data_IF_412287234252
#
_entry.id   IF_412287234252
#
_cell.length_a   1.000
_cell.length_b   1.000
_cell.length_c   1.000
_cell.angle_alpha   90.00
_cell.angle_beta   90.00
_cell.angle_gamma   90.00
#
_symmetry.space_group_name_H-M   'P 1'
#
loop_
_entity.id
_entity.type
_entity.pdbx_description
1 polymer ?
#
# COMPACT_ATOMS: atom_id res chain seq x y z
N UNK A 1 -10.73 -33.28 -12.28
CA UNK A 1 -9.85 -31.86 -12.99
C UNK A 1 -10.40 -30.78 -12.21
N UNK A 2 -11.84 -30.48 -12.25
CA UNK A 2 -12.43 -28.76 -11.76
C UNK A 2 -12.32 -28.90 -10.33
N UNK A 3 -12.54 -29.47 -9.60
CA UNK A 3 -12.20 -29.40 -8.53
C UNK A 3 -10.77 -29.58 -7.52
N UNK A 4 -9.98 -29.84 -8.54
CA UNK A 4 -8.44 -29.66 -7.78
C UNK A 4 -8.33 -28.30 -8.09
N UNK A 5 -8.58 -27.59 -9.52
CA UNK A 5 -8.43 -26.62 -9.58
C UNK A 5 -8.72 -25.44 -8.85
N UNK A 6 -9.81 -25.89 -8.43
CA UNK A 6 -10.69 -25.09 -7.12
C UNK A 6 -9.66 -25.27 -5.82
N UNK A 7 -9.30 -26.49 -5.54
CA UNK A 7 -8.58 -26.40 -4.37
C UNK A 7 -6.94 -25.53 -4.58
N UNK A 8 -6.65 -25.95 -5.67
CA UNK A 8 -5.34 -25.30 -5.74
C UNK A 8 -5.10 -23.61 -5.91
N UNK A 9 -6.38 -23.14 -6.75
CA UNK A 9 -6.53 -21.73 -6.75
C UNK A 9 -7.28 -21.41 -5.08
N UNK A 10 -7.48 -21.95 -4.16
CA UNK A 10 -7.94 -21.96 -2.51
C UNK A 10 -6.77 -21.76 -2.04
N UNK A 11 -6.05 -22.54 -2.21
CA UNK A 11 -4.78 -22.25 -1.58
C UNK A 11 -3.87 -21.09 -2.04
N UNK A 12 -3.68 -20.98 -3.29
CA UNK A 12 -2.80 -19.86 -3.84
C UNK A 12 -3.64 -18.29 -2.83
N UNK A 13 -4.98 -18.37 -2.82
CA UNK A 13 -5.31 -17.23 -2.50
C UNK A 13 -5.48 -17.36 -1.01
N UNK A 14 -5.51 -18.19 0.01
CA UNK A 14 -5.00 -18.20 1.24
C UNK A 14 -3.51 -18.41 1.57
N UNK A 15 -2.59 -18.14 0.72
CA UNK A 15 -1.25 -18.03 0.66
C UNK A 15 -1.06 -16.32 0.35
N UNK A 16 -1.45 -15.86 -0.64
CA UNK A 16 -1.60 -14.47 -0.51
C UNK A 16 -2.30 -13.64 0.22
N UNK A 17 -3.26 -13.83 0.55
CA UNK A 17 -4.22 -12.89 1.68
C UNK A 17 -3.01 -13.26 3.27
N UNK A 18 -2.28 -14.49 3.56
CA UNK A 18 -1.68 -14.04 4.84
C UNK A 18 -0.30 -13.13 4.24
N UNK A 19 0.10 -13.48 3.21
CA UNK A 19 1.12 -12.37 3.07
C UNK A 19 0.78 -10.86 2.85
N UNK A 20 -0.85 -11.12 2.29
CA UNK A 20 -1.02 -9.60 2.02
C UNK A 20 -1.73 -8.93 3.10
N UNK A 21 -1.66 -9.68 4.14
CA UNK A 21 -2.20 -9.86 5.79
C UNK A 21 -1.14 -9.78 6.66
N UNK A 22 -0.84 -8.55 7.42
CA UNK A 22 0.40 -8.70 8.01
C UNK A 22 -0.09 -8.80 9.55
N UNK A 23 -1.21 -10.24 9.55
CA UNK A 23 -1.93 -10.68 10.48
C UNK A 23 -1.11 -11.79 10.26
N UNK A 24 -0.64 -12.70 11.67
CA UNK A 24 -0.05 -14.17 11.67
C UNK A 24 -1.64 -14.73 12.75
N UNK A 25 -2.25 -15.79 12.11
CA UNK A 25 -2.94 -16.68 12.75
C UNK A 25 -3.01 -18.04 13.65
N UNK A 26 -3.09 -18.18 15.12
CA UNK A 26 -1.96 -19.25 15.55
C UNK A 26 -2.03 -20.33 15.06
N UNK A 27 -2.59 -20.76 14.71
CA UNK A 27 -3.52 -22.44 13.49
C UNK A 27 -2.31 -22.67 12.35
N UNK A 28 -1.44 -22.12 11.89
CA UNK A 28 -0.39 -22.31 11.33
C UNK A 28 0.87 -22.96 12.25
N UNK A 29 1.17 -24.73 11.66
CA UNK A 29 2.38 -25.84 12.56
C UNK A 29 3.66 -24.62 12.54
N UNK A 30 4.91 -25.33 13.52
CA UNK A 30 5.93 -24.62 13.39
C UNK A 30 6.66 -24.19 11.70
N UNK A 31 6.78 -23.42 11.33
CA UNK A 31 7.45 -22.96 10.49
C UNK A 31 8.79 -23.62 10.46
N UNK A 32 9.71 -24.03 9.62
CA UNK A 32 10.93 -24.00 9.61
C UNK A 32 11.63 -23.49 10.09
N UNK A 33 12.98 -23.82 10.65
CA UNK A 33 13.93 -23.12 11.21
C UNK A 33 14.87 -22.27 9.85
N UNK A 34 15.01 -20.91 9.80
CA UNK A 34 16.44 -20.59 8.51
C UNK A 34 18.04 -21.35 9.15
N UNK A 35 17.69 -21.70 8.24
CA UNK A 35 19.52 -22.44 8.75
C UNK A 35 20.73 -21.99 7.79
N UNK A 36 20.03 -20.92 7.26
CA UNK A 36 20.88 -21.03 5.53
C UNK A 36 20.70 -18.98 4.96
N UNK A 37 21.71 -18.47 4.66
CA UNK A 37 21.81 -17.62 4.19
C UNK A 37 20.45 -17.52 2.56
N UNK A 38 20.70 -18.63 2.12
CA UNK A 38 19.47 -19.37 0.98
C UNK A 38 18.20 -19.06 0.90
N UNK A 39 17.87 -19.47 2.85
CA UNK A 39 16.58 -19.51 2.74
C UNK A 39 15.96 -18.33 2.60
N UNK A 40 16.30 -17.17 3.43
CA UNK A 40 16.39 -16.07 3.30
C UNK A 40 15.58 -15.26 1.82
N UNK A 41 16.59 -15.76 0.72
CA UNK A 41 16.07 -15.66 -0.69
C UNK A 41 15.50 -16.24 -1.03
N UNK A 42 15.61 -17.56 -1.18
CA UNK A 42 14.39 -18.45 -1.61
C UNK A 42 13.46 -18.04 -1.24
N UNK A 43 12.44 -17.39 -0.41
CA UNK A 43 11.09 -16.50 -0.42
C UNK A 43 10.89 -15.41 -1.62
N UNK A 44 12.16 -14.79 -1.80
CA UNK A 44 11.96 -14.37 -2.96
C UNK A 44 11.48 -14.84 -4.28
N UNK A 45 12.52 -15.57 -4.51
CA UNK A 45 12.47 -16.96 -5.69
C UNK A 45 11.22 -17.60 -6.04
N UNK A 46 10.50 -17.56 -4.57
CA UNK A 46 9.27 -18.62 -4.70
C UNK A 46 7.94 -17.25 -5.48
N UNK A 47 8.24 -15.91 -5.31
CA UNK A 47 7.92 -15.38 -5.88
C UNK A 47 7.73 -15.02 -7.71
N UNK A 48 8.63 -15.83 -7.92
CA UNK A 48 9.09 -16.21 -9.46
C UNK A 48 7.61 -16.62 -10.39
N UNK A 49 6.82 -16.00 -11.33
CA UNK A 49 6.34 -17.07 -11.93
C UNK A 49 5.98 -16.79 -13.27
N UNK A 50 5.70 -17.77 -14.46
CA UNK A 50 5.66 -17.44 -15.84
C UNK A 50 4.82 -16.30 -16.05
N UNK A 51 4.33 -15.50 -17.01
CA UNK A 51 3.61 -14.34 -17.30
C UNK A 51 2.38 -14.82 -17.20
N UNK A 52 1.99 -15.89 -17.95
CA UNK A 52 0.62 -16.44 -17.77
C UNK A 52 -0.02 -16.58 -16.66
N UNK A 53 0.71 -16.64 -15.35
CA UNK A 53 0.49 -17.10 -14.02
C UNK A 53 0.09 -15.21 -13.37
N UNK A 54 0.57 -14.74 -14.03
CA UNK A 54 0.51 -13.05 -13.33
C UNK A 54 -0.80 -12.58 -12.72
N UNK A 55 -0.39 -12.02 -12.06
CA UNK A 55 -2.03 -12.02 -10.90
C UNK A 55 -1.58 -10.16 -10.70
N UNK A 56 -2.59 -9.70 -10.42
CA UNK A 56 -3.21 -7.77 -9.88
C UNK A 56 -3.71 -7.97 -8.44
N UNK A 57 -3.22 -7.60 -7.10
CA UNK A 57 -3.29 -7.54 -6.26
C UNK A 57 -3.52 -5.69 -5.98
N UNK A 58 -4.58 -5.16 -5.38
CA UNK A 58 -4.91 -4.11 -5.20
C UNK A 58 -4.85 -3.76 -3.67
N UNK A 59 -4.64 -3.10 -2.99
CA UNK A 59 -4.78 -2.94 -1.82
C UNK A 59 -5.27 -1.03 -1.72
N UNK A 60 -6.48 -0.72 -0.73
CA UNK A 60 -6.93 0.60 -0.64
C UNK A 60 -7.30 0.58 0.72
N UNK A 61 -7.31 1.74 1.65
CA UNK A 61 -7.38 2.55 2.90
C UNK A 61 -8.44 3.56 2.57
N UNK A 62 -9.60 3.37 3.76
CA UNK A 62 -10.60 4.56 3.60
C UNK A 62 -10.79 4.97 5.25
N UNK A 63 -10.59 6.42 5.49
CA UNK A 63 -11.54 6.64 6.78
C UNK A 63 -12.73 6.40 7.04
N UNK A 64 -12.50 5.98 8.18
CA UNK A 64 -14.48 5.70 8.48
C UNK A 64 -14.82 6.95 9.73
N UNK A 65 -15.64 7.30 9.55
CA UNK A 65 -16.25 8.87 9.72
C UNK A 65 -17.20 8.64 10.73
N UNK A 66 -18.31 8.98 11.38
CA UNK A 66 -19.70 9.11 11.95
C UNK A 66 -20.10 10.55 10.93
N UNK A 67 -21.50 9.71 10.51
CA UNK A 67 -21.67 11.55 9.32
C UNK A 67 -22.50 12.30 9.88
N UNK A 68 -22.74 12.14 11.90
CA UNK A 68 -23.95 12.97 12.54
C UNK A 68 -22.68 14.55 12.72
N UNK A 69 -21.34 14.17 13.16
CA UNK A 69 -19.95 14.92 14.01
C UNK A 69 -18.95 14.65 13.20
N UNK A 70 -18.07 13.95 12.25
CA UNK A 70 -17.53 13.47 11.40
C UNK A 70 -16.42 13.28 12.24
N UNK A 71 -16.60 12.45 13.81
CA UNK A 71 -15.59 11.67 14.62
C UNK A 71 -15.36 10.39 14.07
N UNK A 72 -14.23 10.17 14.10
CA UNK A 72 -13.42 8.92 13.86
C UNK A 72 -14.10 7.95 14.75
N UNK A 73 -14.51 6.68 14.73
CA UNK A 73 -15.39 5.36 15.54
C UNK A 73 -14.42 4.81 15.95
N UNK A 74 -14.21 4.71 17.37
CA UNK A 74 -13.76 3.62 18.27
C UNK A 74 -13.85 1.98 18.01
N UNK A 75 -13.30 1.26 18.35
CA UNK A 75 -13.51 0.20 18.14
C UNK A 75 -14.78 -0.50 18.91
N UNK A 76 -15.18 0.23 20.39
CA UNK A 76 -16.12 -0.52 21.49
C UNK A 76 -17.20 -0.02 20.90
N UNK A 77 -16.80 1.29 20.72
CA UNK A 77 -18.37 1.88 20.39
C UNK A 77 -19.59 1.58 20.23
N UNK A 78 -20.69 2.07 20.33
CA UNK A 78 -21.96 1.37 20.11
C UNK A 78 -22.62 1.80 18.49
N UNK A 79 -22.12 0.74 17.54
CA UNK A 79 -21.82 1.15 15.78
C UNK A 79 -20.88 1.82 15.48
N UNK A 80 -19.76 1.09 16.43
CA UNK A 80 -18.29 1.25 15.60
C UNK A 80 -17.30 0.65 15.35
N UNK A 81 -16.43 -0.04 15.15
CA UNK A 81 -15.27 -0.30 13.91
C UNK A 81 -16.03 -1.79 14.19
N UNK A 82 -15.69 -2.39 15.49
CA UNK A 82 -16.43 -3.84 15.70
C UNK A 82 -17.73 -4.10 14.90
N UNK A 83 -18.62 -3.22 15.21
CA UNK A 83 -20.13 -3.36 14.79
C UNK A 83 -19.66 -3.50 13.11
N UNK A 84 -19.34 -3.01 12.26
CA UNK A 84 -18.91 -2.64 10.72
C UNK A 84 -18.16 -3.55 10.55
N UNK A 85 -16.99 -4.73 11.07
CA UNK A 85 -16.70 -5.89 10.91
C UNK A 85 -17.62 -6.87 10.85
N UNK A 86 -18.69 -6.88 11.85
CA UNK A 86 -19.42 -7.74 12.33
C UNK A 86 -20.66 -7.48 11.16
N UNK A 87 -20.96 -6.51 10.73
CA UNK A 87 -21.69 -6.55 9.64
C UNK A 87 -21.40 -7.02 8.37
N UNK A 88 -20.16 -6.79 8.10
CA UNK A 88 -19.86 -7.52 6.96
C UNK A 88 -19.70 -9.30 6.75
N UNK A 89 -19.93 -9.74 7.58
CA UNK A 89 -19.67 -11.39 8.03
C UNK A 89 -20.96 -11.90 7.09
N UNK A 90 -22.47 -11.28 7.21
CA UNK A 90 -23.56 -10.95 6.53
C UNK A 90 -23.06 -11.57 4.85
N UNK A 91 -21.85 -10.86 3.90
CA UNK A 91 -21.12 -11.18 2.52
C UNK A 91 -20.69 -12.62 2.41
N UNK A 92 -20.57 -13.16 3.32
CA UNK A 92 -19.67 -13.75 3.54
C UNK A 92 -17.99 -14.19 4.53
N UNK A 93 -17.85 -12.66 4.82
CA UNK A 93 -16.62 -12.55 5.34
C UNK A 93 -16.31 -13.36 6.38
N UNK A 94 -15.02 -13.84 6.92
CA UNK A 94 -14.89 -14.73 7.61
C UNK A 94 -14.27 -13.78 8.82
N UNK A 95 -14.20 -13.61 10.47
CA UNK A 95 -13.47 -13.27 11.25
C UNK A 95 -12.50 -13.62 11.67
N UNK A 96 -11.39 -12.67 11.30
CA UNK A 96 -9.78 -13.11 11.85
C UNK A 96 -9.95 -12.91 13.76
N UNK A 97 -9.24 -13.21 14.37
CA UNK A 97 -8.92 -12.94 15.68
C UNK A 97 -7.62 -12.76 16.39
N UNK A 98 -7.65 -11.89 17.24
CA UNK A 98 -6.45 -11.71 18.10
C UNK A 98 -7.18 -11.52 19.86
N UNK A 99 -7.11 -12.39 20.12
CA UNK A 99 -7.58 -13.17 21.35
C UNK A 99 -8.91 -13.04 21.64
N UNK A 100 -10.04 -12.09 22.15
CA UNK A 100 -11.45 -12.08 21.37
C UNK A 100 -11.69 -10.82 20.62
N UNK A 101 -10.60 -10.18 20.40
CA UNK A 101 -11.40 -9.24 19.15
C UNK A 101 -10.62 -9.52 17.63
N UNK A 102 -11.97 -9.11 17.13
CA UNK A 102 -12.07 -9.09 15.67
C UNK A 102 -11.39 -8.29 15.11
N UNK A 103 -9.86 -8.54 14.48
CA UNK A 103 -9.02 -7.33 13.76
C UNK A 103 -8.73 -7.47 12.39
N UNK A 104 -9.12 -8.67 11.65
CA UNK A 104 -9.49 -8.24 10.14
C UNK A 104 -10.60 -9.32 9.60
N UNK A 105 -11.20 -9.64 8.51
CA UNK A 105 -12.06 -10.60 7.70
C UNK A 105 -11.35 -11.05 7.07
N UNK A 106 -11.20 -12.51 6.45
CA UNK A 106 -11.00 -12.96 5.19
C UNK A 106 -12.45 -13.39 4.56
N UNK A 107 -12.00 -13.67 2.89
CA UNK A 107 -13.05 -13.96 2.16
C UNK A 107 -12.70 -14.07 0.89
N UNK A 108 -13.25 -14.59 -0.22
CA UNK A 108 -13.22 -14.58 -2.10
C UNK A 108 -12.82 -13.69 -2.20
N UNK A 109 -12.88 -12.29 -2.15
CA UNK A 109 -12.46 -10.85 -2.31
C UNK A 109 -10.90 -10.67 -1.63
N UNK A 110 -10.70 -11.40 -0.72
CA UNK A 110 -8.96 -11.58 -0.68
C UNK A 110 -9.07 -10.75 1.05
N UNK A 111 -9.31 -9.66 1.96
CA UNK A 111 -9.46 -9.69 3.17
C UNK A 111 -9.30 -8.13 3.37
N UNK A 112 -10.28 -7.91 4.42
CA UNK A 112 -10.57 -6.44 4.94
C UNK A 112 -9.71 -6.64 6.36
N UNK A 113 -8.58 -5.35 6.87
CA UNK A 113 -8.36 -5.12 7.97
C UNK A 113 -8.10 -3.85 8.35
N UNK A 114 -7.25 -3.37 9.62
CA UNK A 114 -7.77 -2.20 10.78
C UNK A 114 -6.26 -1.81 10.35
N UNK A 115 -6.24 -0.96 10.53
CA UNK A 115 -5.06 0.58 10.09
C UNK A 115 -5.23 1.14 11.82
N UNK A 116 -4.19 1.10 12.20
CA UNK A 116 -3.71 1.69 13.78
C UNK A 116 -4.90 2.75 13.77
N UNK A 117 -5.49 3.49 13.61
CA UNK A 117 -6.91 4.52 14.04
C UNK A 117 -7.94 4.23 13.31
N UNK A 118 -8.42 2.67 12.87
CA UNK A 118 -9.03 2.38 12.62
C UNK A 118 -9.40 2.51 10.92
N UNK A 119 -8.30 2.81 10.09
CA UNK A 119 -8.40 3.27 8.77
C UNK A 119 -8.76 2.07 7.95
N UNK A 120 -9.78 2.12 7.32
CA UNK A 120 -10.30 0.44 6.79
C UNK A 120 -10.07 -0.08 5.39
N UNK A 121 -9.22 -1.24 5.37
CA UNK A 121 -8.63 -1.61 3.94
C UNK A 121 -9.08 -2.73 3.80
N UNK A 122 -8.71 -3.02 2.21
CA UNK A 122 -8.94 -3.95 1.89
C UNK A 122 -8.01 -4.30 0.57
N UNK A 123 -6.97 -5.57 1.16
CA UNK A 123 -6.15 -6.06 0.42
C UNK A 123 -6.58 -7.38 -0.14
N UNK A 124 -7.26 -6.51 -2.05
CA UNK A 124 -7.60 -7.75 -2.45
C UNK A 124 -6.99 -8.95 -3.13
N UNK A 125 -7.96 -9.45 -3.64
CA UNK A 125 -7.77 -11.12 -4.17
C UNK A 125 -6.51 -10.75 -5.32
N UNK A 126 -5.85 -12.06 -5.22
CA UNK A 126 -4.78 -11.79 -6.88
C UNK A 126 -5.77 -12.04 -8.25
N UNK A 127 -5.95 -11.02 -8.87
CA UNK A 127 -6.69 -11.25 -10.48
C UNK A 127 -6.35 -11.05 -11.48
N UNK A 128 -6.89 -11.91 -12.49
CA UNK A 128 -6.39 -11.72 -13.79
C UNK A 128 -5.74 -10.50 -14.72
N UNK A 129 -6.92 -9.65 -14.34
CA UNK A 129 -7.28 -8.17 -14.85
C UNK A 129 -7.77 -7.27 -14.52
N UNK A 130 -7.79 -5.90 -15.09
CA UNK A 130 -8.38 -4.57 -13.97
C UNK A 130 -9.57 -4.77 -13.99
N UNK A 131 -10.27 -4.92 -15.31
CA UNK A 131 -11.86 -5.15 -14.89
C UNK A 131 -12.82 -6.10 -13.47
N UNK A 132 -12.07 -6.85 -13.07
CA UNK A 132 -12.08 -7.78 -12.71
C UNK A 132 -11.57 -7.26 -10.86
N UNK A 133 -10.59 -6.57 -10.97
CA UNK A 133 -9.87 -5.33 -9.74
C UNK A 133 -10.72 -4.39 -9.46
N UNK A 134 -11.44 -3.71 -10.43
CA UNK A 134 -11.88 -2.85 -10.42
C UNK A 134 -13.84 -3.31 -10.09
N UNK A 135 -14.20 -4.65 -10.49
CA UNK A 135 -15.48 -5.26 -10.29
C UNK A 135 -15.52 -5.90 -8.29
N UNK A 136 -14.27 -5.65 -7.95
CA UNK A 136 -14.20 -6.34 -6.45
C UNK A 136 -14.09 -5.14 -5.81
N UNK A 137 -13.21 -3.83 -6.08
CA UNK A 137 -13.32 -2.72 -5.63
C UNK A 137 -14.56 -2.30 -5.24
N UNK A 138 -15.57 -2.63 -6.32
CA UNK A 138 -17.01 -1.87 -6.47
C UNK A 138 -18.01 -2.53 -5.49
N UNK A 139 -17.88 -3.98 -5.65
CA UNK A 139 -18.27 -5.16 -4.79
C UNK A 139 -18.21 -4.25 -3.07
N UNK A 140 -16.57 -4.19 -2.70
CA UNK A 140 -16.09 -4.05 -1.73
C UNK A 140 -17.15 -2.86 -1.21
N UNK A 141 -17.01 -1.72 -1.98
CA UNK A 141 -17.23 -0.49 -1.60
C UNK A 141 -19.10 -0.36 -1.55
N UNK A 142 -19.50 -1.00 -2.02
CA UNK A 142 -21.23 -1.09 -1.60
C UNK A 142 -21.31 -1.95 -0.26
N UNK A 143 -20.70 -3.02 -0.05
CA UNK A 143 -20.96 -3.80 0.92
C UNK A 143 -20.88 -2.96 2.19
N UNK A 144 -19.45 -2.30 2.29
CA UNK A 144 -19.00 -1.20 3.56
C UNK A 144 -19.93 -0.13 3.60
N UNK A 145 -20.54 0.28 2.40
CA UNK A 145 -21.22 1.95 2.53
C UNK A 145 -23.14 0.94 2.71
N UNK A 146 -23.40 -0.52 2.80
CA UNK A 146 -24.60 -0.49 3.23
C UNK A 146 -24.52 -1.20 4.65
N UNK A 147 -23.33 -1.34 5.28
CA UNK A 147 -23.54 -1.71 6.89
C UNK A 147 -23.44 0.12 6.87
N UNK A 148 -22.01 0.65 6.80
CA UNK A 148 -22.29 1.98 7.29
C UNK A 148 -23.16 2.84 7.16
N UNK A 149 -24.21 2.79 5.97
CA UNK A 149 -25.23 3.20 6.59
C UNK A 149 -26.78 3.08 7.28
N UNK A 150 -26.16 1.97 7.92
CA UNK A 150 -27.07 1.78 8.71
C UNK A 150 -26.74 1.68 10.40
N UNK A 151 -25.41 1.96 10.56
CA UNK A 151 -24.46 2.37 11.06
C UNK A 151 -24.23 3.66 11.62
N UNK A 152 -24.35 4.66 10.81
CA UNK A 152 -24.35 6.17 10.34
C UNK A 152 -23.18 6.61 10.61
N UNK A 153 -22.08 5.70 9.31
CA UNK A 153 -20.95 5.63 9.68
C UNK A 153 -21.02 6.03 7.81
N UNK A 154 -19.96 6.89 7.52
CA UNK A 154 -19.19 7.36 5.99
C UNK A 154 -17.80 7.10 5.44
N UNK A 155 -17.68 7.25 4.58
CA UNK A 155 -16.08 6.40 4.35
C UNK A 155 -15.39 7.81 3.48
N UNK A 156 -14.05 8.39 3.82
CA UNK A 156 -13.93 9.19 2.87
C UNK A 156 -12.48 8.65 2.36
N UNK A 157 -12.29 9.20 0.88
CA UNK A 157 -11.22 8.61 0.09
C UNK A 157 -10.17 10.13 0.18
N UNK A 158 -9.19 9.53 1.06
CA UNK A 158 -7.89 10.37 0.93
C UNK A 158 -6.91 10.26 1.16
N UNK A 159 -5.73 11.00 0.96
CA UNK A 159 -4.52 10.69 1.32
C UNK A 159 -4.23 10.73 3.14
N UNK A 160 -4.52 11.97 3.63
CA UNK A 160 -4.69 12.30 5.19
C UNK A 160 -5.95 12.71 5.44
N UNK A 161 -5.75 12.57 7.13
CA UNK A 161 -7.17 12.84 7.63
C UNK A 161 -6.95 14.29 7.84
N UNK A 162 -7.84 15.35 7.06
CA UNK A 162 -8.29 16.27 6.86
C UNK A 162 -8.30 17.15 8.26
N UNK A 163 -9.10 17.26 9.04
CA UNK A 163 -9.08 17.88 10.07
C UNK A 163 -8.97 17.27 11.90
N UNK A 164 -8.93 16.28 12.03
CA UNK A 164 -8.42 15.27 13.15
C UNK A 164 -7.08 15.68 13.54
N UNK A 165 -6.85 15.93 14.72
CA UNK A 165 -5.52 15.74 15.74
C UNK A 165 -5.66 14.06 15.96
N UNK A 166 -3.85 13.57 15.87
CA UNK A 166 -3.45 12.60 16.52
C UNK A 166 -4.44 12.36 17.95
N UNK A 167 -4.85 12.91 18.72
CA UNK A 167 -5.57 12.79 19.83
C UNK A 167 -6.50 12.60 19.45
N UNK A 168 -7.64 13.20 18.77
CA UNK A 168 -8.68 12.61 18.58
C UNK A 168 -8.95 11.32 18.14
N UNK A 169 -8.01 10.88 17.51
CA UNK A 169 -8.57 9.16 17.09
C UNK A 169 -8.04 7.79 18.11
N UNK A 170 -8.94 7.11 17.50
CA UNK A 170 -8.83 5.79 18.64
C UNK A 170 -8.13 4.89 18.07
N UNK A 171 -7.35 4.33 19.18
CA UNK A 171 -6.55 2.92 18.48
C UNK A 171 -7.14 1.66 18.62
N UNK A 172 -6.87 0.96 17.07
CA UNK A 172 -7.44 -0.61 17.06
C UNK A 172 -6.22 -1.28 17.79
N UNK A 173 -7.42 -2.53 18.40
CA UNK A 173 -6.92 -3.53 19.37
C UNK A 173 -5.93 -4.56 18.36
N UNK A 174 -4.84 -4.24 17.89
CA UNK A 174 -3.73 -5.04 17.42
C UNK A 174 -2.42 -5.35 18.47
N UNK A 175 -2.06 -6.04 19.01
CA UNK A 175 -1.20 -6.00 19.74
C UNK A 175 0.35 -5.50 19.27
N UNK A 176 0.74 -5.71 17.77
CA UNK A 176 1.42 -5.33 17.71
C UNK A 176 1.50 -3.41 17.20
N UNK A 177 0.55 -2.76 17.18
CA UNK A 177 0.28 -1.41 16.94
C UNK A 177 0.98 -0.96 18.46
N UNK A 178 0.78 -1.46 19.73
CA UNK A 178 1.34 -0.73 21.44
C UNK A 178 2.88 -0.77 20.72
N UNK A 179 3.55 -1.51 19.93
CA UNK A 179 4.89 -1.71 20.32
C UNK A 179 5.36 -0.45 19.08
N UNK A 180 4.60 -0.60 17.95
CA UNK A 180 5.25 0.45 16.82
C UNK A 180 4.22 2.08 17.58
N UNK A 181 3.40 2.26 18.10
CA UNK A 181 3.51 3.47 19.08
C UNK A 181 4.41 3.82 20.33
N UNK A 182 4.96 3.16 20.63
CA UNK A 182 6.17 3.24 21.31
C UNK A 182 7.68 3.34 21.04
N UNK A 183 7.69 2.91 19.87
CA UNK A 183 8.68 3.03 18.84
C UNK A 183 8.75 4.56 17.92
N UNK A 184 7.95 4.20 16.76
CA UNK A 184 7.81 5.23 16.15
C UNK A 184 8.44 6.89 16.66
N UNK A 185 7.73 7.35 17.98
CA UNK A 185 8.28 9.05 18.26
C UNK A 185 10.10 9.12 18.55
N UNK A 186 10.45 7.68 18.75
CA UNK A 186 12.27 7.71 19.17
C UNK A 186 13.16 7.66 17.85
N UNK A 187 12.35 7.03 16.67
CA UNK A 187 13.05 7.42 15.09
C UNK A 187 12.95 8.38 14.51
N UNK A 188 11.89 8.96 14.19
CA UNK A 188 11.25 10.24 13.60
C UNK A 188 10.24 10.82 13.83
N UNK A 189 9.63 12.40 13.78
CA UNK A 189 8.73 12.75 13.93
C UNK A 189 7.76 13.20 13.60
N UNK A 190 7.20 12.26 12.38
CA UNK A 190 5.98 11.77 11.89
C UNK A 190 5.59 10.62 11.67
N UNK A 191 6.47 9.43 12.93
CA UNK A 191 5.87 8.22 12.18
C UNK A 191 4.64 8.30 12.95
N UNK A 192 4.10 8.82 14.17
CA UNK A 192 2.60 8.37 14.97
C UNK A 192 1.65 9.15 13.66
N UNK A 193 1.59 10.06 13.10
CA UNK A 193 1.04 10.95 11.46
C UNK A 193 0.54 9.82 11.02
N UNK A 194 1.50 8.84 10.47
CA UNK A 194 2.08 7.97 9.28
C UNK A 194 0.90 6.77 9.92
N UNK A 195 0.80 6.50 10.97
CA UNK A 195 0.03 4.99 11.56
C UNK A 195 -1.09 5.86 11.95
N UNK A 196 -1.58 7.03 12.11
CA UNK A 196 -2.47 6.94 12.62
C UNK A 196 -3.78 8.17 11.43
N UNK A 197 -2.78 8.81 10.66
CA UNK A 197 -3.70 9.96 10.01
C UNK A 197 -3.61 9.79 8.14
N UNK A 198 -3.16 8.49 7.92
CA UNK A 198 -2.66 8.07 6.59
C UNK A 198 -3.83 7.14 6.06
N UNK A 199 -4.10 7.35 4.56
CA UNK A 199 -4.41 6.26 3.86
C UNK A 199 -3.75 5.83 2.34
N UNK A 200 -3.90 4.94 1.67
CA UNK A 200 -3.68 4.71 0.63
C UNK A 200 -3.71 3.47 -0.61
N UNK A 201 -3.12 4.00 -1.63
CA UNK A 201 -3.69 2.92 -2.57
C UNK A 201 -2.35 2.36 -2.93
N UNK A 202 -2.46 1.00 -2.79
CA UNK A 202 -0.89 0.41 -3.42
C UNK A 202 -1.60 -1.05 -4.24
N UNK A 203 -0.15 -1.07 -5.01
CA UNK A 203 -0.58 -2.31 -6.09
C UNK A 203 0.58 -3.25 -5.79
N UNK A 204 0.05 -4.69 -5.76
CA UNK A 204 1.18 -5.73 -5.63
C UNK A 204 1.39 -6.18 -7.76
N UNK A 205 2.29 -6.76 -7.86
CA UNK A 205 2.88 -7.24 -9.07
C UNK A 205 3.53 -8.48 -9.34
N UNK A 206 3.50 -9.22 -10.05
CA UNK A 206 4.51 -9.95 -10.23
C UNK A 206 5.61 -10.27 -10.87
N UNK A 207 6.31 -10.95 -11.02
CA UNK A 207 7.62 -10.93 -11.61
C UNK A 207 8.12 -12.24 -11.96
N UNK A 208 9.01 -12.67 -13.54
CA UNK A 208 9.39 -13.99 -13.93
C UNK A 208 10.38 -14.75 -13.17
N UNK A 209 11.42 -13.47 -12.76
CA UNK A 209 12.79 -14.22 -12.33
C UNK A 209 13.23 -12.84 -11.78
N UNK A 210 14.58 -13.02 -11.20
CA UNK A 210 15.22 -12.26 -10.42
C UNK A 210 15.64 -10.48 -11.16
N UNK A 211 16.06 -10.98 -12.63
CA UNK A 211 16.03 -10.24 -13.59
C UNK A 211 15.10 -9.45 -13.76
N UNK A 212 13.77 -9.90 -13.84
CA UNK A 212 12.37 -8.93 -14.13
C UNK A 212 12.38 -8.59 -13.21
N UNK A 213 12.53 -8.76 -11.76
CA UNK A 213 12.00 -8.24 -10.86
C UNK A 213 13.27 -6.90 -10.66
N UNK A 214 14.47 -7.12 -10.78
CA UNK A 214 15.23 -6.29 -11.08
C UNK A 214 14.91 -5.04 -11.78
N UNK A 215 14.49 -4.90 -12.79
CA UNK A 215 14.25 -4.54 -13.91
C UNK A 215 12.90 -3.43 -13.27
N UNK A 216 11.50 -4.04 -12.90
CA UNK A 216 10.43 -3.82 -12.57
C UNK A 216 11.02 -2.94 -11.24
N UNK A 217 11.54 -3.14 -10.40
CA UNK A 217 11.63 -2.52 -9.56
C UNK A 217 12.14 -0.92 -9.34
N UNK A 218 13.37 -1.02 -10.52
CA UNK A 218 14.17 -0.04 -11.06
C UNK A 218 12.98 1.12 -11.45
N UNK A 219 12.19 0.78 -12.14
CA UNK A 219 11.53 1.12 -13.18
C UNK A 219 10.53 1.88 -12.30
N UNK A 220 9.71 0.83 -10.99
CA UNK A 220 9.23 1.43 -10.01
C UNK A 220 9.21 2.84 -9.22
N UNK A 221 10.63 1.89 -8.54
CA UNK A 221 11.31 3.13 -7.17
C UNK A 221 11.36 4.18 -8.11
N UNK A 222 11.88 4.53 -9.43
CA UNK A 222 12.11 5.58 -9.97
C UNK A 222 11.18 6.16 -10.55
N UNK A 223 9.73 5.89 -11.27
CA UNK A 223 8.59 6.07 -11.66
C UNK A 223 7.60 6.72 -10.18
N UNK A 224 8.03 6.02 -8.83
CA UNK A 224 6.98 6.54 -7.79
C UNK A 224 7.08 7.61 -7.09
N UNK A 225 7.80 8.84 -7.80
CA UNK A 225 7.39 10.37 -7.23
C UNK A 225 6.44 10.90 -8.63
N UNK A 226 6.07 10.33 -9.87
CA UNK A 226 5.37 10.32 -10.90
C UNK A 226 4.14 9.87 -10.06
N UNK A 227 3.60 8.84 -10.08
CA UNK A 227 2.90 8.56 -9.08
C UNK A 227 1.75 9.20 -7.68
N UNK A 228 3.08 9.62 -7.15
CA UNK A 228 3.17 10.48 -5.81
C UNK A 228 2.14 11.79 -6.42
N UNK A 229 2.79 12.42 -7.35
CA UNK A 229 2.13 13.43 -8.08
C UNK A 229 0.63 12.99 -8.73
N UNK A 230 0.47 12.43 -9.44
CA UNK A 230 -1.03 11.73 -10.14
C UNK A 230 -1.71 12.15 -9.22
N UNK A 231 -1.44 10.84 -7.89
CA UNK A 231 -2.15 10.49 -6.74
C UNK A 231 -2.22 11.75 -5.53
N UNK A 232 -1.47 13.01 -5.53
CA UNK A 232 -1.64 13.92 -4.60
C UNK A 232 -2.98 14.22 -4.44
N UNK A 233 -3.68 13.95 -2.47
CA UNK A 233 -4.89 14.04 -2.40
C UNK A 233 -4.51 14.13 -0.83
N UNK A 234 -3.96 14.97 -0.47
CA UNK A 234 -3.65 15.55 1.12
C UNK A 234 -3.33 16.36 1.35
N UNK A 235 -4.45 17.43 0.69
CA UNK A 235 -3.77 19.28 1.23
C UNK A 235 -4.17 19.94 2.45
N UNK A 236 -4.74 18.83 3.13
CA UNK A 236 -4.84 19.61 4.55
C UNK A 236 -4.78 18.69 5.75
N UNK A 237 -4.28 19.52 7.08
CA UNK A 237 -4.51 19.18 8.18
C UNK A 237 -4.54 19.78 9.37
N UNK A 238 -5.28 19.41 9.85
CA UNK A 238 -6.22 19.96 11.78
C UNK A 238 -7.11 21.00 10.79
N UNK A 239 -7.75 21.25 10.12
CA UNK A 239 -8.60 22.47 9.70
C UNK A 239 -8.37 23.00 8.42
N UNK A 240 -6.81 22.76 7.69
CA UNK A 240 -6.23 23.65 7.63
C UNK A 240 -5.40 23.45 6.30
N UNK A 241 -4.90 24.07 4.80
CA UNK A 241 -4.38 24.10 4.19
C UNK A 241 -2.81 23.63 4.35
N UNK A 242 -2.12 22.78 4.28
CA UNK A 242 -0.98 22.38 5.03
C UNK A 242 0.47 22.38 4.38
N UNK A 243 0.18 23.27 2.70
CA UNK A 243 1.38 23.88 1.78
C UNK A 243 1.76 22.29 0.97
N UNK A 244 1.40 21.26 1.34
CA UNK A 244 1.82 20.35 0.14
C UNK A 244 0.62 20.01 -0.98
N UNK A 245 0.73 19.15 -1.75
CA UNK A 245 -0.29 18.32 -2.76
C UNK A 245 -0.35 17.42 -1.97
N UNK A 246 0.61 16.43 -1.86
CA UNK A 246 0.88 15.34 -0.89
C UNK A 246 1.39 15.51 -0.07
N UNK A 247 0.97 15.62 1.06
CA UNK A 247 1.24 15.71 2.83
C UNK A 247 1.41 14.33 3.03
N UNK A 248 1.04 13.15 3.09
CA UNK A 248 1.07 11.73 3.26
C UNK A 248 2.62 11.71 2.85
N UNK A 249 3.19 11.88 1.15
CA UNK A 249 4.49 11.82 0.57
C UNK A 249 5.46 12.16 2.17
N UNK A 250 5.06 13.46 2.17
CA UNK A 250 6.22 14.40 3.42
C UNK A 250 6.45 13.41 4.34
N UNK A 251 5.19 13.32 5.17
CA UNK A 251 5.82 12.15 6.14
C UNK A 251 6.20 11.11 6.75
N UNK A 252 6.61 10.37 5.18
CA UNK A 252 7.21 9.55 5.03
C UNK A 252 8.59 9.45 4.90
N UNK A 253 8.94 11.09 4.90
CA UNK A 253 10.21 11.58 4.56
C UNK A 253 11.13 11.78 6.11
N UNK A 254 10.11 11.40 7.55
CA UNK A 254 10.71 11.35 9.11
C UNK A 254 9.75 10.32 9.21
N UNK A 255 9.75 9.22 9.05
CA UNK A 255 8.97 8.44 9.92
C UNK A 255 9.74 7.61 10.41
N UNK A 256 10.80 6.74 9.62
CA UNK A 256 11.72 5.98 10.38
C UNK A 256 12.61 5.36 8.90
N UNK A 257 13.79 6.64 9.23
CA UNK A 257 14.90 6.58 7.86
C UNK A 257 15.37 4.74 7.96
N UNK A 258 15.65 3.88 8.43
CA UNK A 258 15.69 2.36 8.41
C UNK A 258 15.13 1.54 7.54
N UNK A 259 13.84 2.07 7.80
CA UNK A 259 12.55 1.30 6.74
C UNK A 259 12.16 1.86 5.95
N UNK A 260 12.19 3.21 5.79
CA UNK A 260 11.44 3.80 4.93
C UNK A 260 11.89 4.80 3.90
N UNK A 261 11.17 5.11 2.76
CA UNK A 261 11.74 5.98 1.82
C UNK A 261 12.29 5.11 0.22
N UNK A 262 13.10 5.98 -0.28
CA UNK A 262 13.57 5.54 -1.12
C UNK A 262 14.71 4.70 -0.94
N UNK A 263 15.13 3.35 -1.35
CA UNK A 263 16.27 2.30 -1.67
C UNK A 263 17.16 2.21 -2.42
N UNK A 264 18.30 3.60 -2.41
CA UNK A 264 19.05 4.21 -3.62
C UNK A 264 20.00 2.80 -4.13
N UNK A 265 20.70 2.34 -3.37
CA UNK A 265 21.02 0.61 -3.75
C UNK A 265 20.06 -0.27 -4.68
N UNK A 266 19.04 0.15 -4.92
CA UNK A 266 18.33 -0.69 -6.17
C UNK A 266 18.92 -0.18 -7.30
N UNK A 267 19.60 1.27 -7.20
CA UNK A 267 19.94 1.86 -8.79
C UNK A 267 21.74 1.11 -8.98
N UNK A 268 22.16 0.37 -7.96
CA UNK A 268 23.88 -0.23 -7.96
C UNK A 268 24.00 -1.25 -8.82
N UNK A 269 25.05 -1.54 -9.64
CA UNK A 269 25.35 -2.79 -10.27
C UNK A 269 25.30 -4.03 -9.21
N UNK A 270 24.68 -5.25 -9.30
CA UNK A 270 24.93 -6.40 -8.55
C UNK A 270 23.30 -6.09 -7.21
N UNK A 271 22.42 -5.30 -7.44
CA UNK A 271 20.97 -5.14 -7.10
C UNK A 271 20.26 -6.62 -7.67
N UNK A 272 20.37 -7.33 -6.79
CA UNK A 272 18.86 -8.12 -6.62
C UNK A 272 18.77 -8.90 -5.40
N UNK A 273 18.10 -10.44 -4.77
CA UNK A 273 17.71 -10.88 -3.82
C UNK A 273 18.77 -10.77 -2.46
N UNK A 274 19.64 -11.04 -2.93
CA UNK A 274 20.86 -11.04 -2.08
C UNK A 274 21.03 -9.44 -1.38
N UNK A 275 21.18 -9.03 -2.34
CA UNK A 275 21.61 -7.67 -1.83
C UNK A 275 20.04 -6.93 -0.91
N UNK A 276 18.68 -7.43 -1.59
CA UNK A 276 17.69 -6.46 -0.83
C UNK A 276 17.70 -7.45 0.85
N UNK A 277 17.80 -8.53 0.71
CA UNK A 277 18.07 -9.69 2.28
C UNK A 277 18.90 -8.84 2.93
N UNK A 278 19.86 -8.10 2.61
CA UNK A 278 20.94 -7.63 3.21
C UNK A 278 20.76 -6.24 4.23
N UNK A 279 19.85 -5.63 2.98
CA UNK A 279 19.03 -4.34 3.57
C UNK A 279 17.99 -4.96 4.75
N UNK A 280 17.18 -5.86 4.08
CA UNK A 280 16.10 -6.73 5.75
C UNK A 280 16.74 -6.75 6.87
N UNK A 281 18.13 -7.62 6.66
CA UNK A 281 18.74 -8.08 7.76
C UNK A 281 19.54 -6.76 8.97
N UNK A 282 19.30 -5.65 8.40
CA UNK A 282 20.14 -4.75 8.87
C UNK A 282 18.82 -3.71 8.87
N UNK A 283 17.52 -3.75 8.94
CA UNK A 283 16.69 -2.81 9.45
C UNK A 283 16.53 -3.62 11.21
N UNK A 284 16.20 -2.40 11.73
CA UNK A 284 15.75 -2.84 13.11
C UNK A 284 14.37 -4.16 13.18
N UNK A 285 14.51 -4.69 14.22
CA UNK A 285 13.27 -5.70 14.74
C UNK A 285 11.71 -4.40 15.44
N UNK A 286 10.43 -5.05 15.07
CA UNK A 286 9.73 -4.54 15.94
C UNK A 286 9.41 -5.62 16.39
N UNK A 287 9.14 -6.85 16.29
CA UNK A 287 8.29 -8.00 17.41
C UNK A 287 8.96 -9.02 16.65
N UNK A 288 8.59 -10.07 17.53
CA UNK A 288 8.59 -11.40 17.28
C UNK A 288 7.45 -11.85 17.70
N UNK A 289 6.94 -13.10 17.05
CA UNK A 289 5.48 -13.42 17.68
C UNK A 289 5.69 -15.10 17.80
N UNK A 290 4.80 -15.31 18.95
CA UNK A 290 4.74 -16.78 19.77
C UNK A 290 3.81 -16.54 20.47
N UNK A 291 3.23 -17.72 20.59
CA UNK A 291 2.37 -18.45 21.45
C UNK A 291 0.68 -17.36 21.42
N UNK A 292 0.34 -17.11 20.32
CA UNK A 292 -0.63 -15.91 19.75
C UNK A 292 -0.42 -14.24 20.59
N UNK A 293 0.83 -14.69 20.75
CA UNK A 293 1.21 -13.00 21.18
C UNK A 293 2.53 -12.41 20.80
N UNK A 294 2.59 -11.37 20.67
CA UNK A 294 3.89 -9.98 20.38
C UNK A 294 4.63 -9.93 21.00
N UNK A 295 5.83 -10.31 21.15
CA UNK A 295 7.33 -10.02 21.87
C UNK A 295 8.12 -8.90 21.23
N UNK A 296 8.12 -8.01 22.28
CA UNK A 296 8.75 -6.63 22.05
C UNK A 296 10.43 -6.62 21.51
N UNK A 297 10.42 -6.61 20.53
CA UNK A 297 11.59 -6.50 19.74
C UNK A 297 12.32 -5.45 19.12
N UNK A 298 11.48 -4.10 19.65
CA UNK A 298 11.98 -2.73 18.83
C UNK A 298 13.16 -2.37 18.66
N UNK A 299 14.05 -2.26 17.88
CA UNK A 299 15.22 -1.57 17.81
C UNK A 299 16.47 -3.23 17.61
N UNK A 300 15.68 -4.27 18.21
CA UNK A 300 16.47 -5.36 18.37
C UNK A 300 17.17 -5.76 16.80
N UNK A 301 18.33 -6.56 16.61
CA UNK A 301 18.91 -7.04 15.53
C UNK A 301 18.32 -8.37 14.92
N UNK A 302 17.83 -8.60 13.93
CA UNK A 302 17.60 -9.76 12.94
C UNK A 302 18.88 -10.39 12.53
N UNK A 303 20.15 -10.31 12.86
CA UNK A 303 21.39 -10.53 12.77
C UNK A 303 21.73 -11.60 14.32
N UNK A 304 21.68 -10.84 15.00
CA UNK A 304 21.53 -11.57 16.36
C UNK A 304 20.51 -12.55 16.54
N UNK A 305 19.34 -12.67 16.21
CA UNK A 305 17.81 -13.40 16.19
C UNK A 305 18.61 -14.44 15.66
N UNK A 306 19.62 -14.75 14.14
CA UNK A 306 19.92 -15.54 13.50
C UNK A 306 21.28 -16.63 14.49
N UNK A 307 22.09 -15.44 15.15
CA UNK A 307 22.85 -16.29 15.87
C UNK A 307 22.04 -16.60 17.12
N UNK A 308 21.43 -16.82 17.09
CA UNK A 308 20.76 -17.08 19.13
C UNK A 308 20.48 -16.00 19.72
N UNK A 309 20.74 -14.98 19.67
CA UNK A 309 21.77 -13.72 20.69
C UNK A 309 20.53 -12.78 20.96
N UNK A 310 19.46 -12.93 20.34
CA UNK A 310 18.42 -12.19 20.33
C UNK A 310 17.41 -11.69 21.92
N UNK A 311 18.54 -10.87 22.91
CA UNK A 311 18.14 -10.84 24.07
C UNK A 311 16.51 -10.86 24.75
N UNK A 312 15.60 -11.05 24.21
CA UNK A 312 14.26 -10.99 24.64
C UNK A 312 13.51 -12.60 24.38
N UNK A 313 14.59 -13.66 23.65
CA UNK A 313 14.44 -14.58 23.23
C UNK A 313 15.73 -15.25 23.45
N UNK A 314 16.77 -15.35 24.20
CA UNK A 314 17.87 -15.64 24.37
C UNK A 314 17.95 -17.23 23.98
N UNK A 315 19.05 -17.83 22.86
CA UNK A 315 18.88 -19.24 22.45
C UNK A 315 18.30 -19.73 21.55
N UNK A 316 16.90 -18.86 21.15
CA UNK A 316 16.33 -18.78 20.07
C UNK A 316 16.81 -18.49 18.66
N UNK A 317 16.28 -19.41 17.84
CA UNK A 317 16.92 -18.96 16.22
C UNK A 317 15.24 -18.97 15.82
N UNK A 318 15.63 -18.04 14.75
CA UNK A 318 14.68 -17.31 13.91
C UNK A 318 13.78 -18.33 12.86
N UNK A 319 12.73 -18.77 12.79
CA UNK A 319 11.44 -19.40 11.59
C UNK A 319 11.41 -18.28 10.25
N UNK A 320 11.47 -18.99 9.52
CA UNK A 320 10.43 -18.60 8.38
C UNK A 320 9.96 -17.71 8.14
N UNK A 321 8.64 -17.78 9.15
CA UNK A 321 7.49 -17.03 9.33
C UNK A 321 8.17 -15.72 10.05
N UNK A 322 9.14 -15.85 10.95
CA UNK A 322 9.59 -14.02 11.92
C UNK A 322 10.36 -13.74 10.69
N UNK A 323 10.96 -14.43 9.41
CA UNK A 323 11.89 -13.69 8.60
C UNK A 323 10.29 -13.13 7.49
N UNK A 324 9.25 -13.42 7.33
CA UNK A 324 8.33 -13.12 6.72
C UNK A 324 7.44 -11.87 7.20
N UNK A 325 6.87 -11.57 8.72
CA UNK A 325 6.79 -11.30 9.56
C UNK A 325 7.45 -9.82 9.31
N UNK A 326 9.31 -9.88 9.86
CA UNK A 326 9.92 -8.90 9.45
C UNK A 326 10.36 -8.17 8.06
N UNK A 327 10.13 -8.73 7.08
CA UNK A 327 9.89 -8.47 5.71
C UNK A 327 9.09 -7.03 5.42
N UNK A 328 7.54 -7.41 6.62
CA UNK A 328 6.57 -6.54 6.65
C UNK A 328 6.35 -5.42 7.14
N UNK A 329 7.07 -5.49 7.74
CA UNK A 329 7.96 -4.02 8.99
C UNK A 329 8.83 -3.40 8.20
N UNK A 330 9.22 -3.32 7.08
CA UNK A 330 9.81 -2.14 6.13
C UNK A 330 8.85 -1.88 5.37
N UNK A 331 8.57 -0.51 5.06
CA UNK A 331 8.46 0.68 4.59
C UNK A 331 8.68 1.36 3.43
N UNK A 332 9.27 1.01 2.33
CA UNK A 332 9.98 1.75 1.32
C UNK A 332 8.69 2.19 0.65
N UNK A 333 9.23 3.21 -0.69
CA UNK A 333 8.53 3.63 -1.51
C UNK A 333 7.91 2.17 -2.50
N UNK A 334 9.03 1.05 -3.06
CA UNK A 334 8.27 -0.03 -3.71
C UNK A 334 9.14 -1.13 -2.09
N UNK A 335 8.20 -1.89 -2.39
CA UNK A 335 8.60 -3.43 -0.99
C UNK A 335 8.69 -4.80 -2.35
N UNK A 336 9.79 -5.47 -1.99
CA UNK A 336 9.81 -6.58 -2.32
C UNK A 336 9.22 -7.40 -1.37
N UNK A 337 8.25 -8.72 -2.17
CA UNK A 337 7.88 -10.32 -1.36
C UNK A 337 8.05 -10.84 -2.31
N UNK A 338 6.81 -12.20 -2.13
CA UNK A 338 7.02 -12.66 -3.64
C UNK A 338 6.22 -11.70 -4.71
N UNK A 339 6.11 -10.74 -4.60
CA UNK A 339 5.43 -9.74 -5.55
C UNK A 339 6.66 -8.76 -5.36
N UNK A 340 6.59 -7.63 -5.89
CA UNK A 340 6.46 -6.05 -5.83
C UNK A 340 5.05 -5.02 -5.52
N UNK A 341 4.91 -4.35 -4.48
CA UNK A 341 4.49 -4.02 -3.45
C UNK A 341 5.01 -2.34 -4.24
N UNK A 342 3.37 -1.33 -4.73
CA UNK A 342 4.05 -0.22 -5.25
C UNK A 342 2.64 0.66 -3.78
N UNK A 343 3.43 1.50 -3.54
CA UNK A 343 3.07 1.91 -1.97
C UNK A 343 2.59 3.66 -1.95
N UNK A 344 3.09 4.55 -2.83
CA UNK A 344 3.57 5.86 -3.15
C UNK A 344 2.24 6.60 -3.13
N UNK A 345 1.11 6.22 -3.66
CA UNK A 345 -0.13 6.96 -3.44
C UNK A 345 -0.90 7.03 -2.72
N UNK A 346 -1.55 8.53 -2.79
CA UNK A 346 -2.66 8.86 -1.50
C UNK A 346 -3.50 7.79 -1.42
N UNK A 347 -4.12 8.10 -0.75
CA UNK A 347 -6.02 7.67 -0.36
C UNK A 347 -6.88 8.22 -1.44
N UNK A 348 -7.49 7.94 -2.61
CA UNK A 348 -8.94 8.45 -3.43
C UNK A 348 -9.88 7.75 -3.48
N UNK A 349 -10.81 8.55 -4.29
CA UNK A 349 -12.13 7.61 -4.69
C UNK A 349 -11.74 6.67 -5.75
N UNK A 350 -13.17 6.12 -5.82
CA UNK A 350 -13.12 4.65 -6.59
C UNK A 350 -12.36 4.52 -8.10
N UNK A 351 -12.00 5.31 -8.73
CA UNK A 351 -11.98 5.75 -10.14
C UNK A 351 -10.04 5.98 -9.93
N UNK A 352 -9.84 6.23 -8.95
CA UNK A 352 -8.22 6.44 -8.53
C UNK A 352 -7.70 5.09 -7.83
N UNK A 353 -8.45 4.34 -7.44
CA UNK A 353 -8.44 2.76 -6.79
C UNK A 353 -8.55 1.85 -7.81
N UNK A 354 -8.97 2.18 -9.20
CA UNK A 354 -8.86 1.10 -10.91
C UNK A 354 -7.33 2.05 -11.45
N UNK A 355 -7.37 3.11 -11.17
CA UNK A 355 -6.11 3.72 -11.95
C UNK A 355 -5.29 3.52 -11.70
N UNK A 356 -4.41 3.25 -10.54
CA UNK A 356 -3.31 2.99 -9.68
C UNK A 356 -2.57 1.88 -10.58
N UNK A 357 -3.64 0.53 -10.19
CA UNK A 357 -3.35 -0.95 -10.82
C UNK A 357 -2.85 -0.45 -12.05
N UNK A 358 -4.13 0.25 -12.87
CA UNK A 358 -3.95 -0.09 -14.55
C UNK A 358 -2.72 0.84 -15.01
N UNK A 359 -1.98 2.00 -13.82
CA UNK A 359 -0.98 2.83 -14.50
C UNK A 359 0.05 1.45 -14.27
N UNK A 360 0.30 1.13 -13.35
CA UNK A 360 1.63 0.39 -13.73
C UNK A 360 1.58 -1.23 -13.74
N UNK A 361 0.51 -1.50 -14.12
CA UNK A 361 0.42 -3.32 -14.62
C UNK A 361 0.68 -2.58 -16.16
N UNK A 362 0.00 -1.35 -16.86
CA UNK A 362 0.34 -1.05 -18.28
C UNK A 362 2.34 -0.36 -18.17
N UNK A 363 3.04 -0.36 -17.62
CA UNK A 363 4.06 -0.43 -17.05
C UNK A 363 5.15 -1.33 -17.21
N UNK A 364 4.58 -2.38 -16.23
CA UNK A 364 5.02 -3.55 -15.64
C UNK A 364 4.74 -4.66 -16.13
N UNK A 365 3.55 -5.21 -17.34
CA UNK A 365 3.29 -6.40 -17.76
C UNK A 365 3.46 -6.69 -19.26
N UNK A 366 3.88 -5.83 -19.67
CA UNK A 366 4.60 -5.94 -21.19
C UNK A 366 5.95 -5.20 -21.12
N UNK A 367 6.55 -6.23 -22.42
CA UNK A 367 7.94 -6.17 -22.29
C UNK A 367 8.36 -4.78 -23.02
N UNK A 368 7.65 -4.46 -23.74
CA UNK A 368 8.12 -3.00 -24.83
C UNK A 368 7.22 -1.73 -23.69
N UNK A 369 6.28 -2.37 -23.40
CA UNK A 369 5.91 -1.11 -22.28
C UNK A 369 7.50 -0.71 -21.09
N UNK A 370 7.66 -1.60 -20.25
CA UNK A 370 8.71 -2.16 -19.30
C UNK A 370 9.94 -1.20 -19.91
N UNK A 371 10.37 -2.04 -21.47
CA UNK A 371 11.94 -1.37 -21.93
C UNK A 371 11.74 -0.05 -21.90
N UNK A 372 10.50 0.59 -22.80
CA UNK A 372 10.19 2.06 -22.65
C UNK A 372 10.61 2.74 -21.46
N UNK A 373 9.92 2.42 -20.43
CA UNK A 373 10.04 3.23 -19.20
C UNK A 373 10.97 3.09 -18.53
N UNK A 374 12.16 1.86 -18.63
CA UNK A 374 12.96 1.58 -18.16
C UNK A 374 14.12 2.58 -19.31
N UNK A 375 14.38 2.87 -20.71
CA UNK A 375 15.21 3.59 -21.47
C UNK A 375 14.89 5.43 -20.49
N UNK A 376 13.59 5.65 -20.36
CA UNK A 376 13.02 6.77 -19.72
C UNK A 376 13.83 6.66 -18.49
N UNK A 377 14.04 6.21 -17.28
CA UNK A 377 14.41 6.63 -16.47
C UNK A 377 16.15 6.20 -15.81
N UNK A 378 16.10 5.01 -16.80
CA UNK A 378 17.77 4.40 -16.30
C UNK A 378 18.86 5.54 -16.69
N UNK A 379 18.80 6.96 -17.23
CA UNK A 379 20.11 7.74 -16.66
C UNK A 379 19.51 8.77 -15.55
N UNK A 380 18.73 8.48 -15.01
CA UNK A 380 18.54 9.71 -14.01
C UNK A 380 19.29 9.22 -12.85
N UNK A 381 20.16 10.51 -11.75
CA UNK A 381 21.11 10.26 -10.70
C UNK A 381 20.56 9.93 -9.34
N UNK A 382 21.41 9.26 -8.63
CA UNK A 382 20.64 9.52 -7.18
C UNK A 382 20.31 10.59 -6.66
N UNK A 383 20.89 11.97 -7.08
CA UNK A 383 21.04 13.07 -7.05
C UNK A 383 19.38 13.70 -7.17
N UNK A 384 18.97 13.44 -8.63
CA UNK A 384 17.83 13.34 -9.38
C UNK A 384 16.35 12.51 -8.07
N UNK A 385 16.82 11.70 -7.92
CA UNK A 385 15.66 10.74 -6.94
C UNK A 385 15.44 11.18 -5.83
N UNK A 386 16.43 11.67 -5.10
CA UNK A 386 16.49 12.83 -3.82
C UNK A 386 15.41 13.78 -3.97
N UNK A 387 16.53 14.76 -4.96
CA UNK A 387 15.27 16.01 -4.68
C UNK A 387 14.11 15.94 -5.95
N UNK A 388 14.17 15.06 -6.90
CA UNK A 388 12.46 14.65 -7.32
C UNK A 388 11.31 14.43 -5.90
N UNK A 389 12.29 13.32 -5.36
CA UNK A 389 10.95 12.92 -4.30
C UNK A 389 11.32 13.92 -2.85
N UNK A 390 12.16 15.11 -2.74
CA UNK A 390 11.44 15.89 -2.01
C UNK A 390 10.86 17.20 -1.97
N UNK A 391 10.82 17.35 -3.67
CA UNK A 391 9.96 18.44 -4.39
C UNK A 391 8.74 17.90 -4.38
N UNK A 392 8.18 17.31 -5.53
CA UNK A 392 6.87 16.54 -5.90
C UNK A 392 5.69 16.84 -4.67
N UNK A 393 5.99 16.08 -3.67
CA UNK A 393 4.89 16.23 -2.59
C UNK A 393 4.65 17.85 -2.17
N UNK A 394 5.23 19.12 -2.71
CA UNK A 394 4.72 20.16 -2.59
C UNK A 394 4.05 20.92 -4.26
N UNK A 395 5.17 20.24 -5.27
CA UNK A 395 5.10 20.35 -6.44
C UNK A 395 4.42 20.18 -7.82
N UNK A 396 4.01 18.73 -7.36
CA UNK A 396 3.11 17.72 -8.01
C UNK A 396 3.59 17.88 -9.06
N UNK A 397 2.80 18.11 -10.18
CA UNK A 397 3.11 17.90 -11.89
C UNK A 397 4.16 19.43 -12.18
N UNK A 398 3.99 20.04 -11.57
CA UNK A 398 5.06 21.44 -11.77
C UNK A 398 6.49 21.24 -11.37
N UNK A 399 6.53 19.80 -10.26
CA UNK A 399 7.80 19.43 -10.18
C UNK A 399 8.65 19.23 -11.39
N UNK A 400 10.16 19.28 -11.48
CA UNK A 400 11.27 19.28 -12.56
C UNK A 400 11.71 18.02 -12.47
N UNK A 401 11.80 17.11 -13.72
CA UNK A 401 12.13 15.75 -13.90
C UNK A 401 13.42 15.96 -14.07
N UNK A 402 14.57 15.04 -14.41
CA UNK A 402 15.99 14.91 -15.02
C UNK A 402 15.61 15.91 -16.24
N UNK A 403 16.71 16.54 -16.85
CA UNK A 403 16.75 17.16 -18.44
C UNK A 403 15.56 18.53 -18.42
N UNK A 404 15.08 19.06 -17.07
CA UNK A 404 14.39 21.10 -17.16
C UNK A 404 12.86 19.94 -17.63
N UNK A 405 12.51 18.92 -17.86
CA UNK A 405 11.11 18.63 -18.26
C UNK A 405 10.44 18.37 -16.62
N UNK A 406 8.83 19.16 -17.12
CA UNK A 406 7.89 19.09 -16.16
C UNK A 406 7.57 17.27 -15.73
N UNK A 407 7.00 17.34 -14.52
CA UNK A 407 6.20 15.97 -14.20
C UNK A 407 4.87 15.98 -14.99
N UNK A 408 4.33 17.36 -15.55
CA UNK A 408 3.45 17.22 -16.28
C UNK A 408 3.76 16.52 -18.00
N UNK A 409 4.59 16.83 -18.01
CA UNK A 409 5.60 16.46 -19.40
C UNK A 409 5.81 15.10 -19.43
N UNK A 410 6.46 14.68 -18.31
CA UNK A 410 6.80 13.54 -17.74
C UNK A 410 5.86 12.22 -18.13
N UNK A 411 4.76 12.93 -17.02
CA UNK A 411 3.66 12.15 -16.97
C UNK A 411 2.94 11.37 -18.31
N UNK A 412 2.60 12.56 -18.75
CA UNK A 412 2.14 12.50 -20.68
C UNK A 412 2.69 11.19 -20.97
N UNK A 413 3.98 11.25 -21.16
CA UNK A 413 4.85 10.20 -21.72
C UNK A 413 4.85 8.97 -21.44
N UNK A 414 4.80 8.96 -19.87
CA UNK A 414 4.76 7.69 -19.00
C UNK A 414 3.05 7.32 -19.27
N UNK A 415 2.08 7.78 -19.54
CA UNK A 415 0.60 7.65 -19.24
C UNK A 415 0.69 6.76 -21.29
N UNK A 416 1.26 7.55 -22.16
CA UNK A 416 1.14 6.91 -23.47
C UNK A 416 1.93 5.48 -22.99
N UNK A 417 2.87 5.35 -22.73
CA UNK A 417 3.82 4.03 -22.51
C UNK A 417 2.73 3.06 -21.65
N UNK A 418 2.60 3.29 -20.79
CA UNK A 418 1.41 2.45 -19.92
C UNK A 418 0.30 2.26 -21.02
N UNK A 419 -0.59 2.86 -21.49
CA UNK A 419 -1.77 3.00 -22.64
C UNK A 419 -1.00 1.92 -23.61
N UNK A 420 -0.07 1.94 -23.94
CA UNK A 420 0.21 0.84 -24.79
C UNK A 420 0.34 -0.26 -24.43
N UNK A 421 1.34 -0.25 -23.22
CA UNK A 421 1.19 -1.95 -22.73
C UNK A 421 -0.35 -2.11 -22.05
N UNK A 422 -1.08 -1.50 -21.79
CA UNK A 422 -2.22 -1.81 -21.99
C UNK A 422 -2.85 -2.82 -22.44
N UNK A 423 -2.85 -1.98 -23.97
CA UNK A 423 -3.66 -2.01 -25.15
C UNK A 423 -2.84 -3.59 -25.63
N UNK A 424 -1.87 -3.75 -25.49
CA UNK A 424 -1.31 -4.97 -26.12
C UNK A 424 -1.25 -6.47 -24.52
N UNK A 425 -1.87 -6.09 -23.59
CA UNK A 425 -2.79 -7.28 -22.79
C UNK A 425 -3.71 -7.46 -23.61
N UNK A 426 -4.52 -7.13 -24.48
CA UNK A 426 -5.79 -7.07 -25.08
C UNK A 426 -6.67 -8.23 -23.85
N UNK A 427 -6.77 -7.67 -23.05
CA UNK A 427 -7.74 -7.99 -21.75
C UNK A 427 -9.20 -7.32 -22.29
N UNK A 428 -9.75 -7.96 -22.22
CA UNK A 428 -11.39 -7.13 -22.79
C UNK A 428 -12.26 -7.79 -21.79
N UNK A 429 -13.71 -6.88 -21.42
CA UNK A 429 -14.19 -6.92 -20.69
C UNK A 429 -15.71 -7.49 -21.79
N UNK A 430 -16.68 -8.03 -20.66
CA UNK A 430 -18.10 -8.79 -21.71
C UNK A 430 -18.82 -7.39 -22.68
N UNK A 431 -18.40 -6.51 -22.44
CA UNK A 431 -19.04 -5.06 -23.51
C UNK A 431 -18.02 -4.69 -24.80
N UNK A 432 -16.39 -5.31 -24.48
CA UNK A 432 -15.58 -4.68 -25.24
C UNK A 432 -14.87 -4.05 -25.45
N UNK A 433 -14.41 -3.43 -24.22
CA UNK A 433 -13.79 -2.40 -23.96
C UNK A 433 -12.42 -3.52 -23.18
N UNK A 434 -11.66 -2.62 -23.89
CA UNK A 434 -10.29 -2.99 -23.35
C UNK A 434 -10.10 -2.46 -21.63
N UNK A 435 -8.61 -2.40 -20.99
CA UNK A 435 -8.29 -1.75 -19.84
C UNK A 435 -7.89 -0.75 -20.15
N UNK A 436 -7.55 -0.07 -21.20
CA UNK A 436 -6.88 1.32 -20.94
C UNK A 436 -7.66 2.36 -20.79
N UNK A 437 -9.21 2.27 -20.62
CA UNK A 437 -10.00 3.09 -20.00
C UNK A 437 -10.06 3.39 -18.74
N UNK A 438 -8.88 2.71 -17.94
CA UNK A 438 -8.94 2.65 -16.35
C UNK A 438 -7.58 3.77 -16.37
N UNK A 439 -6.95 4.42 -17.20
CA UNK A 439 -5.74 5.61 -17.38
C UNK A 439 -6.59 7.09 -17.42
N UNK A 440 -7.98 6.91 -18.13
CA UNK A 440 -8.39 8.61 -17.86
C UNK A 440 -8.70 9.18 -17.28
N UNK A 441 -9.12 9.21 -15.80
CA UNK A 441 -8.77 10.02 -14.76
C UNK A 441 -7.17 10.32 -14.66
N UNK A 442 -6.53 9.26 -15.02
CA UNK A 442 -5.06 10.04 -14.90
C UNK A 442 -4.21 10.88 -16.24
N UNK A 443 -5.06 10.73 -17.10
CA UNK A 443 -5.01 11.28 -18.54
C UNK A 443 -5.45 13.01 -18.21
N UNK A 444 -6.92 13.01 -17.48
CA UNK A 444 -7.63 13.96 -17.36
C UNK A 444 -6.16 15.47 -16.56
N UNK A 445 -5.86 14.43 -15.74
CA UNK A 445 -4.90 14.93 -14.59
C UNK A 445 -3.90 15.57 -15.35
N UNK A 446 -3.32 15.28 -16.39
CA UNK A 446 -1.80 15.54 -16.45
C UNK A 446 -2.14 16.94 -17.52
N UNK A 447 -3.56 16.39 -19.06
CA UNK A 447 -4.18 17.40 -19.45
C UNK A 447 -4.07 18.60 -18.89
N UNK A 448 -5.06 18.59 -17.93
CA UNK A 448 -5.53 19.87 -17.23
C UNK A 448 -4.30 20.62 -16.38
N UNK A 449 -3.43 19.67 -16.20
CA UNK A 449 -2.10 20.46 -14.80
C UNK A 449 -2.82 20.60 -13.58
N UNK A 450 -3.63 19.71 -13.60
CA UNK A 450 -4.82 19.93 -11.96
C UNK A 450 -4.73 18.53 -11.37
N UNK A 451 -3.61 18.15 -10.23
CA UNK A 451 -3.70 16.98 -9.65
C UNK A 451 -5.19 17.31 -8.31
N UNK A 452 -5.50 16.01 -8.03
CA UNK A 452 -6.72 15.90 -6.52
C UNK A 452 -6.52 17.18 -6.01
N UNK A 453 -5.58 17.17 -5.07
CA UNK A 453 -5.18 18.35 -3.98
C UNK A 453 -5.61 19.74 -4.71
N UNK A 454 -4.92 19.92 -5.58
CA UNK A 454 -5.22 21.35 -6.11
C UNK A 454 -6.45 21.83 -6.46
N UNK A 455 -7.27 20.69 -7.23
CA UNK A 455 -9.04 20.77 -7.02
C UNK A 455 -9.75 20.89 -5.72
N UNK A 456 -9.17 20.19 -4.26
CA UNK A 456 -9.48 20.44 -3.36
C UNK A 456 -9.11 21.79 -2.99
N UNK A 457 -7.76 22.05 -2.96
CA UNK A 457 -7.42 23.90 -2.51
C UNK A 457 -8.32 24.67 -3.45
N UNK A 458 -8.65 24.85 -4.88
CA UNK A 458 -9.43 25.24 -5.37
C UNK A 458 -10.83 25.66 -5.44
N UNK A 459 -11.74 24.71 -4.33
CA UNK A 459 -12.87 24.53 -3.77
C UNK A 459 -12.83 25.31 -3.19
N UNK A 460 -11.46 24.60 -1.87
CA UNK A 460 -11.78 25.38 -0.25
C UNK A 460 -11.75 26.62 -0.42
N UNK A 461 -10.75 27.37 -1.40
CA UNK A 461 -10.68 28.96 -1.19
C UNK A 461 -11.93 29.39 -1.95
N UNK A 462 -12.68 28.86 -3.03
CA UNK A 462 -13.91 29.19 -3.94
C UNK A 462 -14.95 28.85 -2.97
N UNK A 463 -15.88 28.04 -4.03
CA UNK A 463 -17.01 27.64 -3.24
C UNK A 463 -17.11 27.22 -1.78
N UNK A 464 -16.25 26.72 -1.64
CA UNK A 464 -16.40 26.09 0.41
C UNK A 464 -16.27 27.43 1.31
N UNK A 465 -15.48 28.79 0.61
CA UNK A 465 -15.88 29.29 1.66
C UNK A 465 -15.04 29.24 2.67
N UNK A 466 -13.69 28.54 2.72
CA UNK A 466 -13.10 28.10 4.40
C UNK A 466 -14.09 27.01 4.80
N UNK A 467 -14.87 26.64 4.26
CA UNK A 467 -15.43 25.75 4.69
C UNK A 467 -14.75 24.16 4.87
N UNK A 468 -14.05 23.42 5.64
CA UNK A 468 -13.66 22.22 5.30
C UNK A 468 -14.47 21.03 5.33
N UNK A 469 -15.31 21.17 6.16
CA UNK A 469 -16.66 19.94 6.36
C UNK A 469 -17.26 19.83 5.30
N UNK A 470 -17.11 20.30 3.90
CA UNK A 470 -17.63 20.08 2.63
C UNK A 470 -16.70 19.13 1.65
N UNK A 471 -15.27 18.68 2.68
CA UNK A 471 -14.83 17.92 2.02
C UNK A 471 -15.31 16.20 2.38
N UNK A 472 -16.33 16.01 3.51
CA UNK A 472 -17.26 14.88 3.73
C UNK A 472 -17.78 14.73 2.68
N UNK A 473 -18.70 15.76 2.43
CA UNK A 473 -19.50 15.46 1.02
C UNK A 473 -19.23 15.01 -0.13
N UNK A 474 -17.93 16.07 -0.51
CA UNK A 474 -17.16 15.25 -1.80
C UNK A 474 -15.96 14.48 -2.09
N UNK A 475 -15.94 14.02 -1.01
CA UNK A 475 -14.67 13.06 -0.90
C UNK A 475 -15.24 11.83 -0.38
N UNK A 476 -16.64 11.60 -0.09
CA UNK A 476 -17.29 10.13 0.69
C UNK A 476 -17.09 9.15 -0.50
N UNK A 477 -17.32 7.92 -0.23
CA UNK A 477 -17.61 6.63 -1.28
C UNK A 477 -19.01 6.66 -1.35
#
# INVERSE_FOLDING_TARGET
MDDDRRRLALSESDHYVRETMTTRTAEAGPDPLIESRADLTALFARGEKPKDQWRIGTEHEKFVYAVGDHHAPSYEEKGGIHALLIGLTKFGWQPVYEGENIIALTGPDGAVSLEPAGQFELSGAPLDNLHQTCAETGRHLRQVKEIGEKLGMGFLGLGFWPDKRREDLPIMPKGRYAIMLRHMPRVGSLGLDMMLRTCTIQTNLDYASEADMVKKFRVSLALQPLATALFANSPFTEGKPNGFLSYRSHIWTDTDPARTGMLPFVFEDGFGYERYADYMLDVPMYFVFRDGGYIDAAGLSFRDFLDGKLPVLPGERPHIGDWTDHLSTAFPEVRLKTFLEMRGADGGPWNRICALPAFWVGLLYDQGALDAAWDEVKHWTIEDHHRIRAEVPRLGLAAKGPRGRTFQQLGQQILDIAHAGLAARKRINAAGDDETGFLDPLREIVASGKVPAQRLLDRYHGAWGGDLSRVYDEMSF
#
